data_IF_021797177731
#
_entry.id   IF_021797177731
#
_cell.length_a   1.000
_cell.length_b   1.000
_cell.length_c   1.000
_cell.angle_alpha   90.00
_cell.angle_beta   90.00
_cell.angle_gamma   90.00
#
_symmetry.space_group_name_H-M   'P 1'
#
loop_
_entity.id
_entity.type
_entity.pdbx_description
1 polymer ?
#
# COMPACT_ATOMS: atom_id res chain seq x y z
N UNK A 1 -3.65 45.33 12.64
CA UNK A 1 -3.45 43.80 13.49
C UNK A 1 -4.66 42.43 13.65
N UNK A 2 -5.60 42.51 13.40
CA UNK A 2 -6.56 41.31 13.11
C UNK A 2 -6.06 40.71 12.01
N UNK A 3 -5.81 42.02 10.76
CA UNK A 3 -5.45 40.90 9.49
C UNK A 3 -4.08 40.22 9.93
N UNK A 4 -2.95 40.85 10.32
CA UNK A 4 -1.83 39.97 10.65
C UNK A 4 -2.02 38.99 11.82
N UNK A 5 -3.12 38.49 13.04
CA UNK A 5 -2.78 37.08 13.01
C UNK A 5 -3.81 36.51 12.55
N UNK A 6 -4.70 36.94 11.56
CA UNK A 6 -5.56 35.58 10.69
C UNK A 6 -4.44 34.82 9.52
N UNK A 7 -3.13 35.48 9.53
CA UNK A 7 -2.41 35.36 7.99
C UNK A 7 -1.46 34.52 9.00
N UNK A 8 -0.74 34.50 10.06
CA UNK A 8 0.03 33.81 10.69
C UNK A 8 -0.61 32.65 11.56
N UNK A 9 -2.26 32.58 11.69
CA UNK A 9 -2.86 31.86 12.34
C UNK A 9 -2.98 30.52 11.12
N UNK A 10 -2.85 31.20 9.48
CA UNK A 10 -3.61 29.94 8.48
C UNK A 10 -2.26 29.66 7.71
N UNK A 11 -0.93 30.71 7.95
CA UNK A 11 0.51 30.01 7.93
C UNK A 11 0.81 28.86 8.47
N UNK A 12 0.84 28.59 10.37
CA UNK A 12 0.54 27.90 11.00
C UNK A 12 -0.02 26.41 10.64
N UNK A 13 -1.25 26.40 10.02
CA UNK A 13 -1.91 25.44 10.09
C UNK A 13 -1.63 24.12 8.68
N UNK A 14 -0.15 25.12 7.78
CA UNK A 14 0.50 24.18 6.76
C UNK A 14 1.90 23.19 7.87
N UNK A 15 2.02 23.57 9.01
CA UNK A 15 3.27 23.55 9.14
C UNK A 15 2.80 22.05 10.64
N UNK A 16 1.65 21.41 9.94
CA UNK A 16 1.15 20.25 10.56
C UNK A 16 1.61 19.41 10.20
N UNK A 17 2.33 18.40 10.54
CA UNK A 17 3.06 17.26 9.36
C UNK A 17 1.31 16.63 8.94
N UNK A 18 1.37 16.56 7.82
CA UNK A 18 0.05 15.70 7.07
C UNK A 18 0.07 14.33 7.17
N UNK A 19 -0.76 13.87 8.32
CA UNK A 19 -1.05 12.37 8.19
C UNK A 19 -1.12 11.68 7.13
N UNK A 20 -0.25 10.56 7.07
CA UNK A 20 -0.10 9.71 5.94
C UNK A 20 1.21 9.95 5.36
N UNK A 21 2.25 10.93 5.88
CA UNK A 21 3.46 11.17 4.62
C UNK A 21 4.00 10.52 4.91
N UNK A 22 4.36 9.94 3.57
CA UNK A 22 5.65 8.84 3.47
C UNK A 22 7.20 8.65 3.80
N UNK A 23 7.50 8.12 4.64
CA UNK A 23 8.61 8.50 5.30
C UNK A 23 9.73 7.51 4.75
N UNK A 24 9.66 6.37 4.35
CA UNK A 24 10.69 5.36 3.53
C UNK A 24 9.91 4.18 3.17
N UNK A 25 10.33 3.73 1.92
CA UNK A 25 10.49 2.80 1.28
C UNK A 25 11.14 1.33 0.75
N UNK A 26 10.63 0.13 1.22
CA UNK A 26 11.73 -1.18 0.63
C UNK A 26 10.75 -2.39 0.04
N UNK A 27 11.76 -2.69 -1.05
CA UNK A 27 11.08 -3.96 -1.70
C UNK A 27 11.16 -5.07 -0.81
N UNK A 28 10.18 -5.45 -0.73
CA UNK A 28 10.53 -7.11 0.10
C UNK A 28 9.99 -7.96 -0.52
N UNK A 29 9.39 -8.54 -1.86
CA UNK A 29 9.59 -9.61 -3.10
C UNK A 29 8.86 -8.47 -4.12
N UNK A 30 8.85 -9.76 -5.21
CA UNK A 30 8.70 -8.76 -6.36
C UNK A 30 8.22 -10.68 -7.64
N UNK A 31 7.25 -10.93 -7.75
CA UNK A 31 6.96 -12.29 -8.81
C UNK A 31 6.17 -11.48 -9.94
N UNK A 32 6.32 -11.74 -11.29
CA UNK A 32 6.00 -11.70 -12.10
C UNK A 32 5.03 -12.70 -12.68
N UNK A 33 3.83 -12.25 -13.47
CA UNK A 33 2.56 -13.26 -14.14
C UNK A 33 2.94 -14.47 -13.86
N UNK A 34 3.78 -15.30 -14.35
CA UNK A 34 4.34 -16.91 -14.58
C UNK A 34 4.37 -17.52 -13.30
N UNK A 35 5.19 -16.52 -12.02
CA UNK A 35 5.63 -16.89 -11.01
C UNK A 35 4.61 -17.14 -10.11
N UNK A 36 3.64 -15.87 -10.03
CA UNK A 36 2.68 -16.09 -9.67
C UNK A 36 1.59 -17.18 -9.29
N UNK A 37 0.74 -17.17 -10.53
CA UNK A 37 0.68 -18.37 -11.33
C UNK A 37 0.59 -19.98 -10.72
N UNK A 38 1.95 -19.93 -10.62
CA UNK A 38 2.46 -21.00 -10.18
C UNK A 38 2.43 -21.32 -8.53
N UNK A 39 2.42 -20.10 -7.70
CA UNK A 39 2.42 -19.79 -6.38
C UNK A 39 1.16 -20.40 -6.36
N UNK A 40 0.08 -20.34 -7.23
CA UNK A 40 -1.63 -20.27 -6.96
C UNK A 40 -1.87 -21.74 -7.09
N UNK A 41 -1.29 -22.68 -8.27
CA UNK A 41 -1.49 -23.40 -8.80
C UNK A 41 -0.46 -24.66 -7.70
N UNK A 42 -0.03 -24.24 -7.39
CA UNK A 42 1.63 -25.25 -6.81
C UNK A 42 1.39 -25.18 -5.14
N UNK A 43 0.73 -24.18 -4.53
CA UNK A 43 0.69 -23.96 -3.32
C UNK A 43 -0.57 -23.25 -2.46
N UNK A 44 -0.71 -22.56 -3.34
CA UNK A 44 -2.41 -22.08 -2.56
C UNK A 44 -3.29 -23.05 -2.79
N UNK A 45 -3.97 -23.53 -3.84
CA UNK A 45 -4.65 -24.42 -4.54
C UNK A 45 -4.78 -25.82 -3.34
N UNK A 46 -3.86 -25.92 -3.33
CA UNK A 46 -3.96 -27.29 -1.97
C UNK A 46 -4.72 -26.29 -0.07
N UNK A 47 -4.26 -25.29 0.04
CA UNK A 47 -4.91 -24.79 1.18
C UNK A 47 -6.16 -24.04 1.19
N UNK A 48 -6.50 -24.28 -0.30
CA UNK A 48 -8.03 -23.49 0.25
C UNK A 48 -9.07 -24.62 -0.49
N UNK A 49 -9.00 -25.55 -0.56
CA UNK A 49 -9.71 -26.74 -1.35
C UNK A 49 -11.22 -26.61 -1.23
N UNK A 50 -11.87 -26.22 -2.15
CA UNK A 50 -13.31 -26.64 -2.65
C UNK A 50 -14.00 -25.16 -1.80
N UNK A 51 -12.92 -24.24 -1.27
CA UNK A 51 -13.90 -23.38 -1.40
C UNK A 51 -14.08 -21.61 -1.78
N UNK A 52 -12.43 -21.40 -2.92
CA UNK A 52 -12.87 -20.34 -3.43
C UNK A 52 -11.86 -20.68 -4.68
N UNK A 53 -13.08 -20.38 -5.49
CA UNK A 53 -11.92 -20.49 -7.10
C UNK A 53 -11.39 -19.08 -7.19
N UNK A 54 -9.70 -18.90 -7.52
CA UNK A 54 -9.10 -17.95 -7.83
C UNK A 54 -8.94 -17.75 -9.90
N UNK A 55 -9.09 -16.29 -9.85
CA UNK A 55 -9.00 -16.53 -11.68
C UNK A 55 -7.74 -16.32 -11.82
N UNK A 56 -7.21 -16.80 -13.27
CA UNK A 56 -5.77 -16.87 -13.63
C UNK A 56 -4.74 -15.22 -13.32
N UNK A 57 -3.81 -15.63 -13.06
CA UNK A 57 -2.99 -14.16 -12.31
C UNK A 57 -2.60 -13.39 -13.50
N UNK A 58 -3.80 -12.32 -13.52
CA UNK A 58 -3.32 -11.11 -14.70
C UNK A 58 -1.85 -10.58 -14.48
N UNK A 59 -1.30 -10.61 -13.39
CA UNK A 59 0.05 -9.41 -13.46
C UNK A 59 0.58 -10.24 -12.55
N UNK A 60 2.11 -9.72 -12.29
CA UNK A 60 3.20 -9.95 -11.39
C UNK A 60 2.85 -8.90 -10.15
N UNK A 61 3.40 -8.40 -9.03
CA UNK A 61 3.47 -7.71 -8.08
C UNK A 61 4.75 -7.03 -7.65
N UNK A 62 5.36 -5.88 -7.64
CA UNK A 62 6.15 -5.89 -6.56
C UNK A 62 5.43 -5.12 -5.01
N UNK A 63 5.56 -5.94 -3.60
CA UNK A 63 5.81 -6.05 -2.42
C UNK A 63 6.57 -4.80 -1.88
N UNK A 64 6.05 -3.73 -1.19
CA UNK A 64 6.84 -2.82 -0.54
C UNK A 64 6.67 -2.80 0.61
N UNK A 65 7.28 -2.89 2.02
CA UNK A 65 7.47 -2.03 3.00
C UNK A 65 7.26 -0.65 2.82
N UNK A 66 6.25 0.02 3.57
CA UNK A 66 6.09 1.37 3.80
C UNK A 66 6.26 1.75 5.18
N UNK A 67 6.93 2.67 5.42
CA UNK A 67 6.74 3.78 6.83
C UNK A 67 6.70 4.61 6.88
N UNK A 68 5.49 4.94 7.32
CA UNK A 68 4.59 6.26 7.37
C UNK A 68 4.28 7.17 8.45
N UNK A 69 4.03 8.58 8.65
CA UNK A 69 3.43 8.93 9.77
C UNK A 69 2.14 9.22 9.90
N UNK A 70 1.74 8.88 11.29
CA UNK A 70 0.53 8.84 12.05
C UNK A 70 0.32 9.05 13.19
N UNK A 71 -0.82 9.13 14.07
CA UNK A 71 -0.67 10.20 15.44
C UNK A 71 -1.09 8.47 15.89
N UNK A 72 -1.06 8.71 17.11
CA UNK A 72 -1.52 7.38 18.54
C UNK A 72 -2.78 7.69 18.95
N UNK A 73 -3.52 7.52 19.85
CA UNK A 73 -4.45 7.76 20.26
C UNK A 73 -4.92 8.63 21.06
N UNK A 74 -3.54 9.61 21.34
CA UNK A 74 -4.00 10.85 21.73
C UNK A 74 -3.55 11.85 20.83
N UNK A 75 -3.37 11.58 19.69
CA UNK A 75 -2.72 12.79 18.69
C UNK A 75 -1.68 12.75 18.77
N UNK A 76 -0.60 12.46 19.17
CA UNK A 76 0.50 12.57 19.26
C UNK A 76 1.49 12.00 17.44
N UNK A 77 2.37 12.66 17.16
CA UNK A 77 3.14 12.18 16.43
C UNK A 77 3.48 10.85 16.48
N UNK A 78 3.41 9.39 15.00
CA UNK A 78 3.43 8.63 15.26
C UNK A 78 4.28 7.92 14.29
N UNK A 79 5.40 6.68 14.22
CA UNK A 79 5.44 6.03 12.66
C UNK A 79 5.07 4.53 12.67
N UNK A 80 4.00 4.44 11.26
CA UNK A 80 3.97 3.09 11.63
C UNK A 80 4.11 2.05 10.01
N UNK A 81 3.91 1.26 9.67
CA UNK A 81 4.65 0.84 8.85
C UNK A 81 3.04 -0.40 8.35
N UNK A 82 3.37 -0.02 7.10
CA UNK A 82 2.17 -1.05 5.88
C UNK A 82 2.95 -1.75 4.82
N UNK A 83 2.08 -2.40 4.47
CA UNK A 83 2.53 -3.18 3.28
C UNK A 83 1.76 -2.89 1.98
N UNK A 84 2.21 -2.41 0.77
CA UNK A 84 1.78 -2.43 -0.61
C UNK A 84 1.81 -3.33 -1.49
N UNK A 85 0.89 -3.81 -2.39
CA UNK A 85 1.55 -4.91 -3.42
C UNK A 85 1.24 -3.67 -4.30
N UNK A 86 2.02 -3.44 -5.33
CA UNK A 86 1.81 -2.72 -6.82
C UNK A 86 1.68 -4.07 -7.83
N UNK A 87 0.85 -3.40 -8.79
CA UNK A 87 0.68 -4.32 -9.81
C UNK A 87 2.23 -4.15 -11.09
N UNK A 88 2.53 -5.67 -11.54
CA UNK A 88 3.45 -5.43 -12.48
C UNK A 88 3.51 -6.08 -13.37
N UNK A 89 3.24 -5.20 -14.12
CA UNK A 89 3.57 -5.40 -15.43
C UNK A 89 4.70 -5.50 -16.19
N UNK A 90 4.79 -6.54 -16.92
CA UNK A 90 6.80 -7.50 -17.44
C UNK A 90 6.51 -6.50 -19.05
N UNK A 91 7.33 -6.54 -19.39
CA UNK A 91 7.78 -6.44 -20.97
C UNK A 91 7.14 -7.12 -21.88
N UNK A 92 6.77 -7.42 -23.00
CA UNK A 92 6.63 -6.36 -23.63
C UNK A 92 5.46 -5.38 -23.78
N UNK A 93 4.56 -5.64 -22.36
CA UNK A 93 3.03 -5.49 -22.43
C UNK A 93 3.89 -3.87 -21.51
N UNK A 94 2.68 -2.55 -22.11
CA UNK A 94 2.77 -1.73 -20.92
C UNK A 94 1.99 -1.71 -20.50
N UNK A 95 1.75 -0.87 -18.87
CA UNK A 95 0.17 -0.64 -18.11
C UNK A 95 -0.30 0.46 -18.94
N UNK A 96 -1.18 0.27 -19.73
CA UNK A 96 -1.95 1.33 -19.85
C UNK A 96 -3.78 1.18 -18.97
N UNK A 97 -3.79 1.19 -17.78
CA UNK A 97 -4.54 0.82 -16.85
C UNK A 97 -4.68 1.78 -16.09
N UNK A 98 -5.79 2.19 -14.95
CA UNK A 98 -5.43 3.00 -13.86
C UNK A 98 -6.17 1.22 -13.07
N UNK A 99 -5.18 1.10 -11.97
CA UNK A 99 -5.30 0.49 -11.03
C UNK A 99 -6.57 0.63 -9.72
N UNK A 100 -7.53 -0.09 -9.39
CA UNK A 100 -8.21 0.41 -8.00
C UNK A 100 -7.41 0.14 -7.30
N UNK A 101 -7.57 1.18 -5.87
CA UNK A 101 -7.11 0.96 -4.28
C UNK A 101 -7.77 0.08 -3.77
N UNK A 102 -7.34 -1.58 -2.99
CA UNK A 102 -8.11 -1.81 -2.00
C UNK A 102 -6.78 -1.35 -0.87
N UNK A 103 -8.07 -1.44 0.31
CA UNK A 103 -7.29 -1.02 1.65
C UNK A 103 -7.96 -2.48 2.07
N UNK A 104 -6.49 -3.26 2.51
CA UNK A 104 -7.48 -4.44 3.57
C UNK A 104 -6.74 -4.20 4.63
N UNK A 105 -7.21 -4.20 5.71
CA UNK A 105 -7.07 -5.03 7.34
C UNK A 105 -6.11 -6.36 8.07
N UNK A 106 -5.67 -6.66 8.32
CA UNK A 106 -5.74 -7.95 8.87
C UNK A 106 -5.88 -8.17 10.09
N UNK A 107 -6.93 -9.80 10.14
CA UNK A 107 -7.20 -10.09 11.52
C UNK A 107 -5.91 -10.21 12.72
N UNK A 108 -6.73 -10.41 14.06
CA UNK A 108 -5.72 -10.81 14.94
C UNK A 108 -4.87 -12.08 15.05
N UNK A 109 -3.65 -12.03 15.14
CA UNK A 109 -3.34 -13.61 14.55
C UNK A 109 -2.90 -14.13 16.32
#
# INVERSE_FOLDING_TARGET
MMRLILIFAAGCSICLGARGDLISTQILDTRNVTNNQAYIEDELSQVVTDQFSIDPAQYGFWLYKVTYETVDIHGAYHLATGTIAYPRVDWPVIANQAFPIMSYQHGTV
#
